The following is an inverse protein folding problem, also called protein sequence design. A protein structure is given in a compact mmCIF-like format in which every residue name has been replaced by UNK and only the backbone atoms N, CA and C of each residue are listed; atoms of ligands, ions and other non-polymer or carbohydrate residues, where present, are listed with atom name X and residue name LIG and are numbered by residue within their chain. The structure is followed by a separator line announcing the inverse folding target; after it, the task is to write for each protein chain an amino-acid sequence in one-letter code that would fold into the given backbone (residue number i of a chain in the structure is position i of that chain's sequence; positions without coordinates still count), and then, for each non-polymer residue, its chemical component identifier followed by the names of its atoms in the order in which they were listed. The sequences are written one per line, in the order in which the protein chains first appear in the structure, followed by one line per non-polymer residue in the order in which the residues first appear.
data_IF_903634209281
#
_entry.id   IF_903634209281
#
_cell.length_a   1.000
_cell.length_b   1.000
_cell.length_c   1.000
_cell.angle_alpha   90.00
_cell.angle_beta   90.00
_cell.angle_gamma   90.00
#
_symmetry.space_group_name_H-M   'P 1'
#
loop_
_entity.id
_entity.type
_entity.pdbx_description
1 polymer ?
2 non-polymer ?
3 non-polymer ?
4 non-polymer ?
5 water ?
#
# COMPACT_ATOMS: atom_id res chain seq x y z
N UNK A 7 -25.77 -9.52 0.09
CA UNK A 7 -26.21 -8.96 -1.23
C UNK A 7 -27.30 -9.84 -1.86
N UNK A 8 -28.31 -9.25 -2.52
CA UNK A 8 -29.24 -10.10 -3.30
C UNK A 8 -28.47 -11.00 -4.26
N UNK A 9 -29.03 -12.16 -4.62
CA UNK A 9 -28.35 -13.06 -5.58
C UNK A 9 -28.20 -12.41 -6.95
N UNK A 10 -29.18 -11.60 -7.34
CA UNK A 10 -29.10 -10.91 -8.62
C UNK A 10 -27.81 -10.06 -8.73
N UNK A 11 -27.47 -9.37 -7.64
CA UNK A 11 -26.26 -8.52 -7.58
C UNK A 11 -24.99 -9.39 -7.56
N UNK A 12 -24.96 -10.43 -6.72
CA UNK A 12 -23.82 -11.38 -6.63
C UNK A 12 -23.54 -12.03 -7.97
N UNK A 13 -24.61 -12.43 -8.65
CA UNK A 13 -24.52 -13.05 -10.00
C UNK A 13 -23.98 -12.07 -11.02
N UNK A 14 -24.47 -10.85 -10.97
CA UNK A 14 -23.93 -9.79 -11.80
C UNK A 14 -22.44 -9.58 -11.54
N UNK A 15 -22.02 -9.56 -10.27
CA UNK A 15 -20.60 -9.39 -9.91
C UNK A 15 -19.79 -10.55 -10.51
N UNK A 16 -20.28 -11.77 -10.35
CA UNK A 16 -19.56 -12.96 -10.88
C UNK A 16 -19.46 -12.94 -12.40
N UNK A 17 -20.56 -12.62 -13.07
CA UNK A 17 -20.53 -12.51 -14.54
C UNK A 17 -19.50 -11.51 -15.03
N UNK A 18 -19.40 -10.39 -14.33
CA UNK A 18 -18.46 -9.33 -14.73
C UNK A 18 -16.99 -9.79 -14.55
N UNK A 19 -16.72 -10.47 -13.44
CA UNK A 19 -15.38 -10.97 -13.17
C UNK A 19 -14.97 -12.20 -13.96
N UNK A 20 -15.90 -12.80 -14.70
CA UNK A 20 -15.57 -13.77 -15.76
C UNK A 20 -14.88 -13.07 -16.93
N UNK A 21 -15.06 -11.75 -16.99
CA UNK A 21 -14.67 -10.99 -18.17
C UNK A 21 -13.61 -9.91 -17.91
N UNK A 22 -13.67 -9.24 -16.76
CA UNK A 22 -12.81 -8.04 -16.54
C UNK A 22 -11.54 -8.43 -15.82
N UNK A 23 -10.51 -7.59 -15.99
CA UNK A 23 -9.26 -7.69 -15.24
C UNK A 23 -9.44 -7.01 -13.91
N UNK A 24 -8.76 -7.56 -12.91
CA UNK A 24 -8.79 -7.00 -11.57
C UNK A 24 -7.34 -6.92 -11.08
N UNK A 25 -7.00 -5.87 -10.37
CA UNK A 25 -5.63 -5.59 -10.00
C UNK A 25 -5.64 -4.94 -8.64
N UNK A 26 -4.79 -5.44 -7.74
CA UNK A 26 -4.69 -4.92 -6.38
C UNK A 26 -3.28 -4.35 -6.22
N UNK A 27 -3.19 -3.03 -6.07
CA UNK A 27 -1.92 -2.34 -6.12
C UNK A 27 -1.10 -2.46 -4.86
N UNK A 28 -1.57 -3.25 -3.88
CA UNK A 28 -0.81 -3.37 -2.62
C UNK A 28 -1.11 -4.63 -1.80
N UNK A 29 -0.29 -5.65 -2.00
CA UNK A 29 -0.24 -6.84 -1.18
C UNK A 29 1.22 -7.11 -0.76
N UNK A 30 1.39 -7.39 0.52
CA UNK A 30 2.70 -7.62 1.07
C UNK A 30 3.08 -9.06 0.84
N UNK A 31 4.35 -9.27 0.54
CA UNK A 31 4.95 -10.63 0.48
C UNK A 31 5.53 -10.97 1.88
N UNK A 32 4.96 -12.00 2.56
CA UNK A 32 5.47 -12.50 3.84
C UNK A 32 6.84 -13.13 3.60
N UNK A 33 7.78 -12.90 4.50
CA UNK A 33 9.14 -13.42 4.28
C UNK A 33 9.22 -14.97 4.17
N UNK A 34 8.21 -15.66 4.68
CA UNK A 34 8.20 -17.13 4.61
C UNK A 34 7.23 -17.65 3.55
N UNK A 35 6.82 -16.78 2.63
CA UNK A 35 5.84 -17.14 1.62
C UNK A 35 6.49 -18.16 0.70
N UNK A 36 5.78 -19.25 0.42
CA UNK A 36 6.33 -20.33 -0.39
C UNK A 36 7.02 -21.42 0.42
N UNK A 37 6.98 -21.34 1.75
CA UNK A 37 7.62 -22.34 2.62
C UNK A 37 6.54 -23.27 3.15
N UNK A 38 6.97 -24.35 3.81
CA UNK A 38 6.04 -25.30 4.43
C UNK A 38 5.16 -24.58 5.43
N UNK A 39 3.85 -24.75 5.29
CA UNK A 39 2.88 -24.05 6.13
C UNK A 39 2.33 -22.81 5.45
N UNK A 40 3.04 -22.34 4.41
CA UNK A 40 2.69 -21.11 3.71
C UNK A 40 3.01 -21.17 2.21
N UNK A 41 2.55 -22.23 1.55
CA UNK A 41 2.82 -22.44 0.11
C UNK A 41 1.97 -21.52 -0.77
N UNK A 42 2.52 -21.16 -1.92
CA UNK A 42 1.84 -20.22 -2.81
C UNK A 42 0.67 -20.86 -3.57
N UNK A 43 0.74 -22.17 -3.76
CA UNK A 43 -0.28 -22.89 -4.55
C UNK A 43 -1.29 -23.62 -3.66
N UNK A 44 -1.41 -23.22 -2.40
CA UNK A 44 -2.37 -23.85 -1.49
C UNK A 44 -3.26 -22.80 -0.85
N UNK A 45 -4.42 -23.24 -0.35
CA UNK A 45 -5.37 -22.38 0.37
C UNK A 45 -4.82 -22.17 1.77
N UNK A 46 -3.85 -21.26 1.88
CA UNK A 46 -3.07 -21.07 3.10
C UNK A 46 -3.56 -20.09 4.14
N UNK A 47 -2.69 -19.76 5.09
CA UNK A 47 -2.99 -18.88 6.23
C UNK A 47 -2.93 -17.38 5.91
N UNK A 48 -2.45 -17.03 4.72
CA UNK A 48 -2.29 -15.62 4.37
C UNK A 48 -3.49 -15.09 3.61
N UNK A 49 -3.38 -13.84 3.15
CA UNK A 49 -4.49 -13.23 2.44
C UNK A 49 -4.34 -13.36 0.94
N UNK A 50 -3.22 -13.93 0.49
CA UNK A 50 -3.00 -14.20 -0.92
C UNK A 50 -2.35 -15.59 -1.16
N UNK A 51 -2.95 -16.34 -2.07
CA UNK A 51 -2.30 -17.53 -2.67
C UNK A 51 -2.97 -17.81 -4.01
N UNK A 52 -2.47 -18.81 -4.75
CA UNK A 52 -3.03 -19.04 -6.09
C UNK A 52 -4.46 -19.59 -6.07
N UNK A 53 -4.78 -20.33 -5.02
CA UNK A 53 -6.14 -20.85 -4.80
C UNK A 53 -7.16 -19.73 -4.53
N UNK A 54 -6.85 -18.85 -3.58
CA UNK A 54 -7.78 -17.75 -3.26
C UNK A 54 -7.95 -16.85 -4.49
N UNK A 55 -6.87 -16.59 -5.22
CA UNK A 55 -6.91 -15.68 -6.38
C UNK A 55 -7.69 -16.23 -7.53
N UNK A 56 -7.56 -17.54 -7.78
CA UNK A 56 -8.36 -18.24 -8.79
C UNK A 56 -9.84 -18.20 -8.47
N UNK A 57 -10.18 -18.41 -7.21
CA UNK A 57 -11.56 -18.38 -6.71
C UNK A 57 -12.19 -17.00 -6.89
N UNK A 58 -11.45 -15.96 -6.52
CA UNK A 58 -11.96 -14.61 -6.62
C UNK A 58 -11.86 -14.10 -8.03
N UNK A 59 -11.02 -14.72 -8.86
CA UNK A 59 -10.73 -14.19 -10.22
C UNK A 59 -9.88 -12.92 -10.21
N UNK A 60 -9.03 -12.74 -9.19
CA UNK A 60 -8.04 -11.65 -9.19
C UNK A 60 -7.02 -11.94 -10.26
N UNK A 61 -6.84 -11.01 -11.20
CA UNK A 61 -5.91 -11.23 -12.31
C UNK A 61 -4.46 -11.03 -11.90
N UNK A 62 -4.24 -10.09 -10.98
CA UNK A 62 -2.86 -9.82 -10.58
C UNK A 62 -2.77 -8.82 -9.47
N UNK A 63 -1.54 -8.52 -9.02
CA UNK A 63 -1.32 -7.65 -7.87
C UNK A 63 0.09 -7.09 -7.87
N UNK A 64 0.27 -5.92 -7.25
CA UNK A 64 1.63 -5.36 -7.11
C UNK A 64 2.19 -5.88 -5.79
N UNK A 65 3.27 -6.67 -5.89
CA UNK A 65 3.96 -7.22 -4.74
C UNK A 65 5.32 -6.56 -4.59
N UNK A 66 5.54 -5.97 -3.43
CA UNK A 66 6.64 -5.05 -3.24
C UNK A 66 7.88 -5.76 -2.72
N UNK A 67 9.00 -5.39 -3.33
CA UNK A 67 10.33 -5.58 -2.77
C UNK A 67 10.44 -4.56 -1.64
N UNK A 68 10.43 -5.04 -0.42
CA UNK A 68 10.34 -4.19 0.77
C UNK A 68 11.41 -4.57 1.78
N UNK A 69 12.05 -3.57 2.37
CA UNK A 69 12.80 -3.74 3.61
C UNK A 69 12.63 -2.49 4.46
N UNK A 70 12.84 -2.63 5.78
CA UNK A 70 12.80 -1.48 6.69
C UNK A 70 13.56 -1.83 7.98
N UNK A 71 13.71 -0.85 8.93
CA UNK A 71 14.49 -1.10 10.16
C UNK A 71 13.67 -1.88 11.20
N UNK A 72 13.35 -3.12 10.85
CA UNK A 72 12.65 -4.08 11.69
C UNK A 72 13.15 -4.10 13.13
N UNK A 73 12.23 -3.89 14.08
CA UNK A 73 12.57 -3.93 15.52
C UNK A 73 12.10 -5.22 16.20
N UNK A 74 11.17 -5.94 15.58
CA UNK A 74 10.47 -7.05 16.21
C UNK A 74 10.99 -8.44 15.86
N UNK A 80 11.84 -5.13 21.50
CA UNK A 80 12.21 -4.39 20.30
C UNK A 80 13.63 -3.85 20.36
N UNK A 81 14.28 -3.79 19.21
CA UNK A 81 15.65 -3.32 19.14
C UNK A 81 15.66 -2.04 18.35
N UNK A 82 16.29 -1.01 18.90
CA UNK A 82 16.45 0.23 18.16
C UNK A 82 17.39 0.00 16.99
N UNK A 83 17.13 0.69 15.87
CA UNK A 83 17.99 0.63 14.68
C UNK A 83 19.41 1.10 14.93
N UNK A 84 20.35 0.29 14.45
CA UNK A 84 21.78 0.60 14.43
C UNK A 84 22.16 0.72 12.95
N UNK A 85 23.41 1.10 12.63
CA UNK A 85 23.68 1.23 11.19
C UNK A 85 23.60 -0.10 10.41
N UNK A 86 23.80 -1.22 11.12
CA UNK A 86 23.78 -2.57 10.53
C UNK A 86 22.40 -3.00 10.08
N UNK A 87 21.39 -2.25 10.52
CA UNK A 87 19.99 -2.47 10.16
C UNK A 87 19.71 -2.23 8.68
N UNK A 88 20.48 -1.33 8.05
CA UNK A 88 20.33 -1.08 6.61
C UNK A 88 20.61 -2.34 5.81
N UNK A 89 21.67 -3.07 6.19
CA UNK A 89 22.01 -4.29 5.47
C UNK A 89 20.97 -5.38 5.69
N UNK A 90 20.40 -5.42 6.89
CA UNK A 90 19.30 -6.36 7.17
C UNK A 90 18.09 -6.08 6.28
N UNK A 91 17.75 -4.80 6.16
CA UNK A 91 16.65 -4.35 5.32
C UNK A 91 16.90 -4.77 3.86
N UNK A 92 18.17 -4.76 3.44
CA UNK A 92 18.58 -5.27 2.10
C UNK A 92 18.38 -6.78 1.94
N UNK A 93 18.68 -7.52 3.00
CA UNK A 93 18.35 -8.95 3.05
C UNK A 93 16.85 -9.23 2.92
N UNK A 94 16.02 -8.42 3.56
CA UNK A 94 14.55 -8.51 3.44
C UNK A 94 14.12 -8.30 1.97
N UNK A 95 14.75 -7.34 1.27
CA UNK A 95 14.45 -7.09 -0.15
C UNK A 95 14.87 -8.27 -1.01
N UNK A 96 16.07 -8.79 -0.75
CA UNK A 96 16.56 -9.91 -1.55
C UNK A 96 15.69 -11.18 -1.39
N UNK A 97 15.27 -11.46 -0.15
CA UNK A 97 14.36 -12.56 0.13
C UNK A 97 13.09 -12.41 -0.69
N UNK A 98 12.49 -11.21 -0.68
CA UNK A 98 11.23 -10.98 -1.40
C UNK A 98 11.39 -11.16 -2.92
N UNK A 99 12.53 -10.70 -3.44
CA UNK A 99 12.88 -10.94 -4.85
C UNK A 99 12.98 -12.43 -5.20
N UNK A 100 13.62 -13.21 -4.34
CA UNK A 100 13.76 -14.64 -4.59
C UNK A 100 12.41 -15.36 -4.52
N UNK A 101 11.53 -14.91 -3.63
CA UNK A 101 10.16 -15.45 -3.56
C UNK A 101 9.39 -15.27 -4.88
N UNK A 102 9.45 -14.06 -5.42
CA UNK A 102 8.70 -13.67 -6.62
C UNK A 102 9.19 -14.37 -7.88
N UNK A 103 10.49 -14.32 -8.13
CA UNK A 103 11.02 -15.01 -9.30
C UNK A 103 10.90 -16.53 -9.10
N UNK A 104 10.92 -16.96 -7.84
CA UNK A 104 10.79 -18.37 -7.54
C UNK A 104 9.39 -18.90 -7.81
N UNK A 105 8.36 -18.06 -7.66
CA UNK A 105 6.97 -18.42 -7.93
C UNK A 105 6.79 -18.69 -9.41
N UNK A 106 7.41 -17.86 -10.24
CA UNK A 106 7.38 -18.00 -11.70
C UNK A 106 8.20 -19.23 -12.14
N UNK A 107 9.33 -19.45 -11.48
CA UNK A 107 10.14 -20.65 -11.74
C UNK A 107 9.36 -21.95 -11.46
N UNK A 108 8.77 -22.03 -10.27
CA UNK A 108 8.07 -23.23 -9.82
C UNK A 108 6.69 -23.41 -10.44
N UNK A 109 6.04 -22.30 -10.79
CA UNK A 109 4.66 -22.35 -11.28
C UNK A 109 4.45 -21.63 -12.62
N UNK A 110 5.21 -21.99 -13.67
CA UNK A 110 5.19 -21.22 -14.93
C UNK A 110 3.86 -21.16 -15.68
N UNK A 111 3.01 -22.18 -15.52
CA UNK A 111 1.70 -22.16 -16.16
C UNK A 111 0.69 -21.38 -15.33
N UNK A 112 1.10 -20.96 -14.13
CA UNK A 112 0.13 -20.36 -13.20
C UNK A 112 0.42 -18.89 -12.85
N UNK A 113 1.68 -18.48 -12.98
CA UNK A 113 2.15 -17.15 -12.55
C UNK A 113 3.15 -16.57 -13.54
N UNK A 114 3.06 -15.26 -13.77
CA UNK A 114 4.16 -14.53 -14.41
C UNK A 114 4.40 -13.14 -13.80
N UNK A 115 5.52 -12.51 -14.16
CA UNK A 115 5.74 -11.11 -13.79
C UNK A 115 5.49 -10.24 -15.02
N UNK A 116 4.67 -9.21 -14.85
CA UNK A 116 4.38 -8.22 -15.89
C UNK A 116 5.39 -7.04 -15.86
N UNK A 117 6.05 -6.81 -16.98
CA UNK A 117 7.00 -5.71 -17.12
C UNK A 117 6.39 -4.50 -17.80
N UNK A 118 5.10 -4.60 -18.17
CA UNK A 118 4.36 -3.50 -18.79
C UNK A 118 2.85 -3.78 -18.72
N UNK A 119 2.01 -2.77 -18.96
CA UNK A 119 0.57 -3.07 -18.99
C UNK A 119 0.22 -4.10 -20.07
N UNK A 120 0.98 -4.12 -21.18
CA UNK A 120 0.82 -5.16 -22.22
C UNK A 120 1.02 -6.57 -21.69
N UNK A 121 2.14 -6.78 -20.98
CA UNK A 121 2.42 -8.08 -20.37
C UNK A 121 1.28 -8.46 -19.44
N UNK A 122 0.84 -7.49 -18.63
CA UNK A 122 -0.24 -7.77 -17.66
C UNK A 122 -1.45 -8.34 -18.39
N UNK A 123 -1.87 -7.68 -19.48
CA UNK A 123 -3.04 -8.10 -20.26
C UNK A 123 -2.84 -9.49 -20.88
N UNK A 124 -1.67 -9.70 -21.45
CA UNK A 124 -1.25 -11.01 -21.98
C UNK A 124 -1.29 -12.12 -20.94
N UNK A 125 -0.60 -11.92 -19.81
CA UNK A 125 -0.58 -12.94 -18.74
C UNK A 125 -1.99 -13.26 -18.30
N UNK A 126 -2.80 -12.22 -18.14
CA UNK A 126 -4.20 -12.40 -17.77
C UNK A 126 -4.98 -13.29 -18.76
N UNK A 127 -4.76 -13.09 -20.06
CA UNK A 127 -5.41 -13.88 -21.12
C UNK A 127 -4.95 -15.34 -21.08
N UNK A 128 -3.67 -15.55 -20.83
CA UNK A 128 -3.06 -16.87 -20.67
C UNK A 128 -3.52 -17.58 -19.40
N UNK A 129 -4.26 -16.87 -18.53
CA UNK A 129 -4.71 -17.44 -17.27
C UNK A 129 -3.63 -17.55 -16.20
N UNK A 130 -2.60 -16.71 -16.31
CA UNK A 130 -1.54 -16.69 -15.30
C UNK A 130 -1.74 -15.47 -14.40
N UNK A 131 -1.63 -15.66 -13.09
CA UNK A 131 -1.65 -14.55 -12.15
C UNK A 131 -0.49 -13.62 -12.49
N UNK A 132 -0.81 -12.34 -12.66
CA UNK A 132 0.18 -11.34 -13.08
C UNK A 132 0.73 -10.53 -11.91
N UNK A 133 1.98 -10.82 -11.57
CA UNK A 133 2.68 -10.05 -10.55
C UNK A 133 3.23 -8.78 -11.15
N UNK A 134 2.96 -7.65 -10.51
CA UNK A 134 3.65 -6.42 -10.82
C UNK A 134 4.66 -6.21 -9.69
N UNK A 135 5.95 -6.21 -10.03
CA UNK A 135 7.00 -6.17 -9.03
C UNK A 135 7.13 -4.72 -8.66
N UNK A 136 6.85 -4.41 -7.39
CA UNK A 136 6.97 -3.02 -6.94
C UNK A 136 8.09 -2.99 -5.89
N UNK A 137 8.36 -1.81 -5.35
CA UNK A 137 9.38 -1.63 -4.33
C UNK A 137 8.83 -0.52 -3.48
N UNK A 138 8.90 -0.68 -2.15
CA UNK A 138 8.43 0.37 -1.27
C UNK A 138 9.49 0.58 -0.22
N UNK A 139 9.89 1.84 -0.04
CA UNK A 139 10.83 2.31 1.01
C UNK A 139 12.28 2.49 0.50
N UNK A 140 12.75 3.73 0.49
CA UNK A 140 14.14 4.01 0.06
C UNK A 140 15.19 3.66 1.12
N UNK A 141 14.76 3.39 2.35
CA UNK A 141 15.68 3.06 3.45
C UNK A 141 16.78 2.00 3.09
N UNK A 142 16.40 0.83 2.52
CA UNK A 142 17.47 -0.12 2.22
C UNK A 142 18.53 0.34 1.20
N UNK A 143 18.24 1.40 0.43
CA UNK A 143 19.10 1.75 -0.70
C UNK A 143 20.28 2.67 -0.34
N UNK A 144 20.31 3.24 0.85
CA UNK A 144 21.43 4.13 1.23
C UNK A 144 21.46 5.36 0.33
N UNK A 145 22.66 5.83 -0.02
CA UNK A 145 22.83 7.02 -0.88
C UNK A 145 23.05 6.68 -2.34
N UNK A 146 22.78 5.44 -2.74
CA UNK A 146 23.16 5.03 -4.07
C UNK A 146 21.98 5.09 -5.05
N UNK A 147 21.92 6.17 -5.83
CA UNK A 147 20.90 6.36 -6.87
C UNK A 147 20.90 5.25 -7.92
N UNK A 148 22.08 4.70 -8.22
CA UNK A 148 22.16 3.65 -9.23
C UNK A 148 21.44 2.38 -8.78
N UNK A 149 21.05 2.29 -7.51
CA UNK A 149 20.22 1.14 -7.05
C UNK A 149 18.85 1.13 -7.75
N UNK A 150 18.38 2.29 -8.19
CA UNK A 150 17.14 2.38 -8.95
C UNK A 150 17.28 1.69 -10.30
N UNK A 151 18.38 1.97 -11.01
CA UNK A 151 18.70 1.36 -12.29
C UNK A 151 18.81 -0.15 -12.19
N UNK A 152 19.51 -0.60 -11.15
CA UNK A 152 19.72 -2.02 -10.92
C UNK A 152 18.40 -2.78 -10.59
N UNK A 153 17.56 -2.20 -9.74
CA UNK A 153 16.25 -2.80 -9.42
C UNK A 153 15.26 -2.79 -10.59
N UNK A 154 15.19 -1.68 -11.33
CA UNK A 154 14.42 -1.60 -12.58
C UNK A 154 14.82 -2.73 -13.54
N UNK A 155 16.13 -2.93 -13.70
CA UNK A 155 16.65 -3.97 -14.61
C UNK A 155 16.21 -5.37 -14.19
N UNK A 156 16.08 -5.58 -12.90
CA UNK A 156 15.61 -6.84 -12.33
C UNK A 156 14.06 -7.03 -12.37
N UNK A 157 13.31 -6.01 -12.79
CA UNK A 157 11.85 -6.16 -12.87
C UNK A 157 10.97 -5.20 -12.12
N UNK A 158 11.56 -4.33 -11.29
CA UNK A 158 10.74 -3.37 -10.53
C UNK A 158 10.07 -2.35 -11.49
N UNK A 159 8.78 -2.13 -11.34
CA UNK A 159 8.06 -1.23 -12.23
C UNK A 159 7.34 -0.06 -11.52
N UNK A 160 7.42 -0.04 -10.19
CA UNK A 160 6.79 1.01 -9.37
C UNK A 160 7.67 1.13 -8.12
N UNK A 161 7.90 2.37 -7.66
CA UNK A 161 8.74 2.66 -6.48
C UNK A 161 8.06 3.71 -5.60
N UNK A 162 7.88 3.34 -4.35
CA UNK A 162 7.42 4.29 -3.33
C UNK A 162 8.58 4.63 -2.44
N UNK A 163 8.84 5.91 -2.26
CA UNK A 163 9.94 6.35 -1.41
C UNK A 163 9.80 5.98 0.04
N UNK A 164 8.56 5.89 0.52
CA UNK A 164 8.36 5.86 1.95
C UNK A 164 7.64 4.66 2.47
N UNK A 165 7.90 4.37 3.74
CA UNK A 165 7.04 3.58 4.58
C UNK A 165 6.85 4.39 5.88
N UNK A 166 6.51 3.72 6.96
CA UNK A 166 6.62 4.27 8.33
C UNK A 166 8.12 4.58 8.62
N UNK A 167 8.39 5.74 9.22
CA UNK A 167 9.77 6.14 9.52
C UNK A 167 10.31 7.05 8.44
N UNK A 168 11.00 8.13 8.82
CA UNK A 168 11.68 8.97 7.84
C UNK A 168 12.81 8.17 7.22
N UNK A 169 13.23 8.54 6.02
CA UNK A 169 14.50 8.01 5.51
C UNK A 169 15.26 9.14 4.81
N UNK A 170 16.46 8.83 4.31
CA UNK A 170 17.37 9.88 3.78
C UNK A 170 16.98 10.47 2.43
N UNK A 171 15.98 9.89 1.78
CA UNK A 171 15.44 10.37 0.50
C UNK A 171 14.15 11.19 0.64
N UNK A 172 13.31 10.81 1.59
CA UNK A 172 11.99 11.42 1.73
C UNK A 172 11.53 11.34 3.18
N UNK A 173 10.85 12.39 3.64
CA UNK A 173 10.13 12.36 4.94
C UNK A 173 8.86 11.50 4.86
N UNK A 174 8.53 10.85 5.96
CA UNK A 174 7.35 10.02 5.98
C UNK A 174 6.16 10.83 6.54
N UNK A 175 4.94 10.42 6.22
CA UNK A 175 3.77 10.98 6.89
C UNK A 175 3.68 10.45 8.34
N UNK A 176 4.43 9.39 8.63
CA UNK A 176 4.40 8.75 9.96
C UNK A 176 5.80 8.60 10.48
N UNK A 177 6.39 9.73 10.93
CA UNK A 177 7.70 9.66 11.59
C UNK A 177 7.58 8.80 12.86
N UNK A 178 8.57 7.93 13.07
CA UNK A 178 8.56 7.13 14.30
C UNK A 178 9.51 7.61 15.38
N UNK A 179 8.95 7.88 16.57
CA UNK A 179 9.79 8.32 17.69
C UNK A 179 10.77 7.24 18.15
N UNK A 180 10.43 5.97 17.93
CA UNK A 180 11.39 4.87 18.13
C UNK A 180 12.68 4.95 17.26
N UNK A 181 12.58 5.59 16.08
CA UNK A 181 13.75 5.83 15.19
C UNK A 181 14.40 7.21 15.44
N UNK A 182 13.93 7.89 16.48
CA UNK A 182 14.29 9.27 16.84
C UNK A 182 13.93 10.26 15.72
N UNK A 183 12.84 9.98 15.00
CA UNK A 183 12.43 10.82 13.85
C UNK A 183 11.92 12.18 14.30
N UNK A 184 12.18 13.22 13.51
CA UNK A 184 11.48 14.49 13.67
C UNK A 184 10.55 14.70 12.46
N UNK A 185 9.34 15.25 12.70
CA UNK A 185 8.41 15.46 11.59
C UNK A 185 9.03 16.38 10.53
N UNK A 186 8.81 16.05 9.26
CA UNK A 186 9.30 16.86 8.16
C UNK A 186 10.80 17.21 8.25
N UNK A 187 11.65 16.27 8.67
CA UNK A 187 13.08 16.51 8.91
C UNK A 187 13.81 17.09 7.71
N UNK A 188 13.55 16.53 6.53
CA UNK A 188 14.11 17.01 5.28
C UNK A 188 13.43 18.24 4.67
N UNK A 189 12.24 18.58 5.15
CA UNK A 189 11.38 19.52 4.40
C UNK A 189 10.73 18.94 3.13
N UNK A 190 10.58 17.62 3.09
CA UNK A 190 9.98 16.94 1.91
C UNK A 190 10.98 15.91 1.41
N UNK A 191 11.58 16.19 0.24
CA UNK A 191 12.72 15.40 -0.29
C UNK A 191 14.12 16.00 -0.02
N UNK A 192 15.13 15.12 0.16
CA UNK A 192 16.52 15.54 0.20
C UNK A 192 16.96 15.83 -1.23
N UNK A 193 18.17 16.41 -1.41
CA UNK A 193 18.68 16.53 -2.78
C UNK A 193 18.74 15.19 -3.55
N UNK A 194 19.14 14.10 -2.89
CA UNK A 194 19.17 12.80 -3.56
C UNK A 194 17.73 12.28 -3.88
N UNK A 195 16.75 12.55 -2.99
CA UNK A 195 15.36 12.18 -3.29
C UNK A 195 14.83 12.91 -4.53
N UNK A 196 15.22 14.17 -4.66
CA UNK A 196 14.87 14.98 -5.84
C UNK A 196 15.53 14.42 -7.11
N UNK A 197 16.79 14.01 -7.00
CA UNK A 197 17.48 13.35 -8.09
C UNK A 197 16.82 11.98 -8.38
N UNK A 198 16.32 11.31 -7.35
CA UNK A 198 15.60 10.03 -7.53
C UNK A 198 14.34 10.20 -8.42
N UNK A 199 13.65 11.33 -8.29
CA UNK A 199 12.46 11.57 -9.10
C UNK A 199 12.79 11.63 -10.61
N UNK A 200 13.81 12.41 -10.95
CA UNK A 200 14.34 12.45 -12.32
C UNK A 200 14.77 11.04 -12.79
N UNK A 201 15.50 10.31 -11.96
CA UNK A 201 15.99 8.97 -12.33
C UNK A 201 14.84 8.00 -12.59
N UNK A 202 13.80 8.06 -11.76
CA UNK A 202 12.61 7.20 -11.93
C UNK A 202 11.84 7.54 -13.21
N UNK A 203 11.71 8.84 -13.47
CA UNK A 203 11.08 9.28 -14.72
C UNK A 203 11.84 8.68 -15.92
N UNK A 204 13.18 8.81 -15.90
CA UNK A 204 14.06 8.32 -16.97
C UNK A 204 13.95 6.82 -17.16
N UNK A 205 13.92 6.09 -16.04
CA UNK A 205 13.77 4.65 -16.06
C UNK A 205 12.38 4.13 -16.46
N UNK A 206 11.37 5.01 -16.50
CA UNK A 206 10.01 4.56 -16.77
C UNK A 206 9.42 3.73 -15.63
N UNK A 207 9.68 4.15 -14.40
CA UNK A 207 9.19 3.47 -13.18
C UNK A 207 8.16 4.38 -12.56
N UNK A 208 7.00 3.79 -12.20
CA UNK A 208 5.91 4.56 -11.62
C UNK A 208 6.36 5.05 -10.25
N UNK A 209 6.26 6.36 -10.01
CA UNK A 209 6.46 6.89 -8.66
C UNK A 209 5.21 6.76 -7.80
N UNK A 210 5.37 6.15 -6.62
CA UNK A 210 4.28 5.87 -5.67
C UNK A 210 4.41 6.81 -4.44
N UNK A 211 3.38 7.62 -4.20
CA UNK A 211 3.43 8.59 -3.14
C UNK A 211 2.73 8.16 -1.84
N UNK A 212 2.11 6.98 -1.80
CA UNK A 212 1.49 6.52 -0.54
C UNK A 212 2.60 6.39 0.51
N UNK A 213 2.34 6.89 1.73
CA UNK A 213 3.26 6.82 2.90
C UNK A 213 4.18 8.05 3.07
N UNK A 214 4.39 8.79 1.97
CA UNK A 214 5.25 9.96 1.93
C UNK A 214 4.58 11.15 2.64
N UNK A 215 5.36 12.00 3.29
CA UNK A 215 4.86 13.24 3.89
C UNK A 215 4.19 14.13 2.81
N UNK A 216 3.38 15.08 3.24
CA UNK A 216 2.72 16.02 2.33
C UNK A 216 3.67 16.86 1.51
N UNK A 217 4.70 17.40 2.16
CA UNK A 217 5.71 18.17 1.43
C UNK A 217 6.48 17.37 0.41
N UNK A 218 6.73 16.10 0.70
CA UNK A 218 7.50 15.26 -0.22
C UNK A 218 6.64 14.94 -1.43
N UNK A 219 5.37 14.64 -1.17
CA UNK A 219 4.38 14.47 -2.23
C UNK A 219 4.38 15.71 -3.12
N UNK A 220 4.36 16.90 -2.52
CA UNK A 220 4.24 18.13 -3.29
C UNK A 220 5.43 18.28 -4.22
N UNK A 221 6.61 17.91 -3.71
CA UNK A 221 7.87 17.99 -4.46
C UNK A 221 7.93 16.93 -5.55
N UNK A 222 7.42 15.73 -5.27
CA UNK A 222 7.34 14.72 -6.32
C UNK A 222 6.46 15.29 -7.46
N UNK A 223 5.29 15.84 -7.10
CA UNK A 223 4.38 16.40 -8.13
C UNK A 223 5.03 17.51 -8.99
N UNK A 224 5.72 18.46 -8.35
CA UNK A 224 6.41 19.56 -9.04
C UNK A 224 7.56 19.05 -9.93
N UNK A 225 8.14 17.91 -9.57
CA UNK A 225 9.33 17.43 -10.23
C UNK A 225 9.06 16.33 -11.26
N UNK A 226 7.94 15.59 -11.12
CA UNK A 226 7.69 14.47 -12.06
C UNK A 226 7.17 14.89 -13.45
N UNK A 227 7.75 14.36 -14.52
CA UNK A 227 7.18 14.59 -15.85
C UNK A 227 6.15 13.50 -16.27
N UNK A 228 5.87 12.59 -15.35
CA UNK A 228 5.07 11.40 -15.65
C UNK A 228 4.00 11.18 -14.58
N UNK A 229 2.88 10.49 -14.93
CA UNK A 229 1.85 10.15 -13.92
C UNK A 229 2.43 9.56 -12.64
N UNK A 230 1.84 9.98 -11.52
CA UNK A 230 2.21 9.43 -10.23
C UNK A 230 0.98 8.72 -9.63
N UNK A 231 1.24 7.86 -8.67
CA UNK A 231 0.20 7.00 -8.13
C UNK A 231 0.30 7.01 -6.60
N UNK A 232 -0.84 6.85 -5.94
CA UNK A 232 -0.84 6.50 -4.55
C UNK A 232 -1.35 5.05 -4.49
N UNK A 233 -0.44 4.09 -4.25
CA UNK A 233 -0.74 2.67 -4.41
C UNK A 233 -1.66 2.12 -3.28
N UNK A 234 -1.71 2.80 -2.13
CA UNK A 234 -2.61 2.43 -1.03
C UNK A 234 -2.81 3.62 -0.12
N UNK A 235 -3.84 4.41 -0.42
CA UNK A 235 -4.19 5.62 0.39
C UNK A 235 -5.72 5.77 0.51
N UNK A 236 -6.21 6.45 1.56
CA UNK A 236 -7.64 6.77 1.72
C UNK A 236 -7.78 8.30 1.98
N UNK A 237 -9.00 8.88 1.81
CA UNK A 237 -9.21 10.33 2.08
C UNK A 237 -9.23 10.78 3.54
N UNK A 238 -8.70 11.97 3.78
CA UNK A 238 -8.82 12.52 5.13
C UNK A 238 -10.26 12.84 5.52
N UNK A 239 -11.12 13.06 4.52
CA UNK A 239 -12.53 13.35 4.75
C UNK A 239 -13.19 12.21 5.54
N UNK A 240 -12.68 10.99 5.39
CA UNK A 240 -13.12 9.86 6.21
C UNK A 240 -12.46 9.76 7.58
N UNK A 241 -11.15 9.82 7.61
CA UNK A 241 -10.40 9.74 8.87
C UNK A 241 -9.30 10.77 8.69
N UNK A 242 -9.26 11.69 9.64
CA UNK A 242 -8.37 12.83 9.54
C UNK A 242 -7.04 12.48 10.22
N UNK A 243 -6.19 11.80 9.46
CA UNK A 243 -4.90 11.36 9.92
C UNK A 243 -3.92 11.76 8.81
N UNK A 244 -2.67 12.01 9.18
CA UNK A 244 -1.61 12.42 8.23
C UNK A 244 -1.31 11.38 7.17
N UNK A 245 -1.48 10.11 7.53
CA UNK A 245 -1.39 8.96 6.60
C UNK A 245 -2.38 9.02 5.41
N UNK A 246 -3.53 9.68 5.61
CA UNK A 246 -4.54 9.88 4.57
C UNK A 246 -4.30 11.17 3.73
N UNK A 247 -4.99 11.27 2.58
CA UNK A 247 -4.79 12.34 1.59
C UNK A 247 -5.77 13.55 1.77
N UNK A 248 -5.25 14.76 1.70
CA UNK A 248 -6.08 15.96 1.67
C UNK A 248 -6.61 16.01 0.24
N UNK A 249 -7.68 16.77 0.03
CA UNK A 249 -8.21 17.02 -1.35
C UNK A 249 -7.13 17.55 -2.27
N UNK A 250 -6.31 18.49 -1.77
CA UNK A 250 -5.24 19.08 -2.57
C UNK A 250 -4.16 18.05 -3.03
N UNK A 251 -3.78 17.14 -2.13
CA UNK A 251 -2.84 16.07 -2.50
C UNK A 251 -3.39 15.19 -3.63
N UNK A 252 -4.66 14.84 -3.51
CA UNK A 252 -5.43 14.14 -4.56
C UNK A 252 -5.43 14.90 -5.89
N UNK A 253 -5.64 16.21 -5.84
CA UNK A 253 -5.63 17.01 -7.07
C UNK A 253 -4.26 16.94 -7.77
N UNK A 254 -3.19 17.02 -6.99
CA UNK A 254 -1.84 16.88 -7.51
C UNK A 254 -1.61 15.56 -8.26
N UNK A 255 -2.15 14.47 -7.70
CA UNK A 255 -1.97 13.15 -8.29
C UNK A 255 -2.78 13.12 -9.55
N UNK A 256 -4.03 13.59 -9.45
CA UNK A 256 -4.93 13.70 -10.61
C UNK A 256 -4.26 14.48 -11.77
N UNK A 257 -3.70 15.65 -11.44
CA UNK A 257 -3.09 16.55 -12.43
C UNK A 257 -1.88 15.95 -13.12
N UNK A 258 -1.21 15.00 -12.50
CA UNK A 258 -0.12 14.28 -13.17
C UNK A 258 -0.66 13.27 -14.17
N UNK A 259 -1.99 13.00 -14.14
CA UNK A 259 -2.58 11.95 -14.95
C UNK A 259 -2.66 10.63 -14.21
N UNK A 260 -2.42 10.66 -12.90
CA UNK A 260 -2.21 9.46 -12.13
C UNK A 260 -3.44 8.88 -11.45
N UNK A 261 -3.23 8.04 -10.44
CA UNK A 261 -4.36 7.29 -9.84
C UNK A 261 -4.23 7.17 -8.34
N UNK A 262 -5.35 7.31 -7.64
CA UNK A 262 -5.42 7.10 -6.19
C UNK A 262 -6.05 5.74 -5.96
N UNK A 263 -5.25 4.79 -5.51
CA UNK A 263 -5.74 3.43 -5.33
C UNK A 263 -6.23 3.33 -3.89
N UNK A 264 -7.54 3.40 -3.72
CA UNK A 264 -8.18 3.49 -2.39
C UNK A 264 -8.07 2.20 -1.61
N UNK A 265 -7.54 2.29 -0.40
CA UNK A 265 -7.10 1.12 0.32
C UNK A 265 -8.13 0.62 1.34
N UNK A 266 -8.36 -0.70 1.34
CA UNK A 266 -9.23 -1.36 2.34
C UNK A 266 -8.52 -1.53 3.68
N UNK A 267 -8.02 -0.44 4.25
CA UNK A 267 -7.37 -0.49 5.56
C UNK A 267 -8.34 0.07 6.61
N UNK A 268 -8.91 -0.82 7.45
CA UNK A 268 -10.07 -0.43 8.25
C UNK A 268 -9.91 0.89 9.03
N UNK A 269 -8.82 1.05 9.77
CA UNK A 269 -8.62 2.27 10.58
C UNK A 269 -8.39 3.57 9.80
N UNK A 270 -8.17 3.46 8.49
CA UNK A 270 -8.01 4.66 7.67
C UNK A 270 -9.37 5.03 7.07
N UNK A 271 -10.38 4.18 7.32
CA UNK A 271 -11.71 4.32 6.71
C UNK A 271 -12.81 4.65 7.71
N UNK A 272 -12.65 4.15 8.93
CA UNK A 272 -13.54 4.48 10.04
C UNK A 272 -12.74 5.01 11.25
N UNK A 273 -13.09 6.21 11.77
CA UNK A 273 -12.47 6.74 13.00
C UNK A 273 -12.69 5.78 14.19
N UNK A 274 -11.71 5.64 15.06
CA UNK A 274 -11.81 4.73 16.20
C UNK A 274 -13.02 5.07 17.07
N UNK A 275 -13.77 4.04 17.44
CA UNK A 275 -14.94 4.19 18.31
C UNK A 275 -14.54 4.63 19.71
N UNK A 276 -15.47 5.28 20.41
CA UNK A 276 -15.19 5.78 21.76
C UNK A 276 -14.64 4.74 22.76
N UNK A 277 -15.25 3.50 22.79
CA UNK A 277 -14.68 2.50 23.70
C UNK A 277 -13.19 2.21 23.49
N UNK A 278 -12.74 2.32 22.24
CA UNK A 278 -11.35 2.06 21.91
C UNK A 278 -10.51 3.28 22.35
N UNK A 279 -10.98 4.48 22.02
CA UNK A 279 -10.35 5.73 22.47
C UNK A 279 -10.20 5.79 24.00
N UNK A 280 -11.27 5.43 24.71
CA UNK A 280 -11.22 5.32 26.18
C UNK A 280 -10.13 4.36 26.65
N UNK A 281 -10.07 3.18 26.03
CA UNK A 281 -9.00 2.22 26.31
C UNK A 281 -7.60 2.81 26.05
N UNK A 282 -7.43 3.46 24.89
CA UNK A 282 -6.13 4.07 24.59
C UNK A 282 -5.77 5.15 25.61
N UNK A 283 -6.72 6.00 25.96
CA UNK A 283 -6.43 7.07 26.95
C UNK A 283 -5.99 6.55 28.32
N UNK A 284 -6.63 5.47 28.78
CA UNK A 284 -6.23 4.83 30.05
C UNK A 284 -4.79 4.33 29.94
N UNK A 285 -4.43 3.75 28.79
CA UNK A 285 -3.06 3.25 28.59
C UNK A 285 -2.06 4.40 28.52
N UNK A 286 -2.43 5.46 27.82
CA UNK A 286 -1.56 6.61 27.67
C UNK A 286 -1.25 7.22 29.05
N UNK A 287 -2.30 7.45 29.84
CA UNK A 287 -2.20 7.83 31.25
C UNK A 287 -1.23 6.99 32.12
N UNK A 288 -1.23 5.66 31.99
CA UNK A 288 -0.23 4.88 32.77
C UNK A 288 1.20 4.94 32.25
N UNK A 289 1.39 5.47 31.04
CA UNK A 289 2.75 5.69 30.52
C UNK A 289 3.11 7.17 30.47
N UNK A 290 2.37 7.99 31.21
CA UNK A 290 2.66 9.42 31.38
C UNK A 290 2.52 10.24 30.08
N UNK A 291 1.60 9.82 29.21
CA UNK A 291 1.28 10.57 28.03
C UNK A 291 -0.09 11.18 28.20
N UNK A 292 -0.30 12.39 27.64
CA UNK A 292 -1.54 13.14 27.86
C UNK A 292 -2.65 12.56 26.99
N UNK A 293 -3.91 12.93 27.27
CA UNK A 293 -5.01 12.32 26.49
C UNK A 293 -4.89 12.63 24.99
N UNK A 294 -5.30 11.68 24.17
CA UNK A 294 -5.24 11.83 22.72
C UNK A 294 -5.90 13.10 22.19
N UNK A 295 -5.27 13.74 21.22
CA UNK A 295 -5.93 14.79 20.41
C UNK A 295 -5.78 14.37 18.97
N UNK A 296 -6.80 13.73 18.43
CA UNK A 296 -6.73 13.25 17.06
C UNK A 296 -6.15 11.86 17.01
N UNK A 297 -6.15 11.28 15.82
CA UNK A 297 -5.94 9.83 15.71
C UNK A 297 -4.52 9.41 15.36
N UNK A 298 -3.64 10.36 15.04
CA UNK A 298 -2.32 10.01 14.54
C UNK A 298 -1.51 9.16 15.54
N UNK A 299 -1.62 9.50 16.82
CA UNK A 299 -0.90 8.79 17.87
C UNK A 299 -1.73 7.69 18.52
N UNK A 300 -2.96 7.52 18.02
CA UNK A 300 -3.85 6.45 18.45
C UNK A 300 -3.52 5.20 17.65
N UNK A 301 -3.15 5.39 16.38
CA UNK A 301 -2.98 4.26 15.45
C UNK A 301 -1.57 3.73 15.44
N UNK A 302 -0.66 4.43 16.11
CA UNK A 302 0.73 4.02 16.17
C UNK A 302 1.35 4.74 17.36
N UNK A 303 2.39 4.16 17.98
CA UNK A 303 3.14 4.87 19.01
C UNK A 303 3.93 6.07 18.46
N UNK A 304 3.27 7.20 18.28
CA UNK A 304 3.85 8.35 17.55
C UNK A 304 4.33 9.53 18.39
N UNK A 305 4.02 9.51 19.68
CA UNK A 305 4.39 10.63 20.56
C UNK A 305 5.89 10.86 20.55
N UNK A 306 6.32 12.09 20.22
CA UNK A 306 7.73 12.48 20.10
C UNK A 306 8.59 12.11 21.31
N UNK A 307 8.08 12.33 22.52
CA UNK A 307 8.82 12.01 23.75
C UNK A 307 9.21 10.54 23.84
N UNK A 308 8.50 9.67 23.11
CA UNK A 308 8.78 8.20 23.14
C UNK A 308 10.25 7.93 22.75
N UNK A 309 10.90 8.88 22.07
CA UNK A 309 12.31 8.66 21.71
C UNK A 309 13.26 8.45 22.92
N UNK A 310 12.89 8.99 24.08
CA UNK A 310 13.73 8.84 25.31
C UNK A 310 13.44 7.57 26.15
N UNK A 311 12.38 6.85 25.80
CA UNK A 311 12.02 5.60 26.50
C UNK A 311 13.03 4.45 26.32
N UNK A 312 13.27 3.68 27.39
CA UNK A 312 14.05 2.44 27.18
C UNK A 312 13.29 1.47 26.27
N UNK A 313 14.00 0.60 25.55
CA UNK A 313 13.32 -0.34 24.61
C UNK A 313 12.22 -1.15 25.29
N UNK A 314 12.49 -1.62 26.51
CA UNK A 314 11.55 -2.45 27.25
C UNK A 314 10.24 -1.68 27.46
N UNK A 315 10.35 -0.39 27.73
CA UNK A 315 9.15 0.44 27.99
C UNK A 315 8.33 0.64 26.71
N UNK A 316 9.04 0.88 25.60
CA UNK A 316 8.42 0.98 24.29
C UNK A 316 7.69 -0.31 23.94
N UNK A 317 8.40 -1.44 24.04
CA UNK A 317 7.83 -2.76 23.81
C UNK A 317 6.51 -2.97 24.52
N UNK A 318 6.46 -2.66 25.82
CA UNK A 318 5.25 -2.81 26.61
C UNK A 318 4.09 -1.96 26.13
N UNK A 319 4.39 -0.69 25.87
CA UNK A 319 3.39 0.25 25.40
C UNK A 319 2.87 -0.09 23.99
N UNK A 320 3.78 -0.18 23.02
CA UNK A 320 3.47 -0.63 21.64
C UNK A 320 2.62 -1.90 21.62
N UNK A 321 3.08 -2.94 22.33
CA UNK A 321 2.30 -4.21 22.39
C UNK A 321 0.90 -3.99 22.88
N UNK A 322 0.77 -3.28 23.99
CA UNK A 322 -0.54 -2.96 24.55
C UNK A 322 -1.42 -2.12 23.64
N UNK A 323 -0.82 -1.13 22.97
CA UNK A 323 -1.56 -0.26 22.05
C UNK A 323 -2.15 -1.13 20.92
N UNK A 324 -1.30 -1.94 20.31
CA UNK A 324 -1.73 -2.75 19.19
C UNK A 324 -2.77 -3.83 19.57
N UNK A 325 -2.75 -4.27 20.83
CA UNK A 325 -3.76 -5.21 21.33
C UNK A 325 -5.12 -4.56 21.39
N UNK A 326 -5.16 -3.32 21.86
CA UNK A 326 -6.37 -2.50 21.95
C UNK A 326 -6.93 -2.21 20.56
N UNK A 327 -6.04 -1.93 19.61
CA UNK A 327 -6.44 -1.65 18.23
C UNK A 327 -7.06 -2.89 17.59
N UNK A 328 -6.50 -4.06 17.93
CA UNK A 328 -7.01 -5.34 17.44
C UNK A 328 -8.46 -5.58 17.85
N UNK A 329 -8.93 -4.91 18.91
CA UNK A 329 -10.30 -5.08 19.41
C UNK A 329 -11.31 -4.12 18.78
N UNK A 330 -10.83 -3.11 18.06
CA UNK A 330 -11.72 -2.19 17.37
C UNK A 330 -12.54 -2.99 16.37
N UNK A 331 -13.89 -2.96 16.48
CA UNK A 331 -14.71 -3.57 15.41
C UNK A 331 -14.25 -3.07 14.01
N UNK A 332 -14.06 -3.98 13.06
CA UNK A 332 -13.56 -3.62 11.71
C UNK A 332 -14.56 -2.86 10.84
N UNK A 333 -14.08 -1.79 10.20
CA UNK A 333 -14.75 -1.13 9.07
C UNK A 333 -15.13 -2.16 8.02
N UNK A 334 -16.14 -1.84 7.21
CA UNK A 334 -16.65 -2.80 6.23
C UNK A 334 -16.62 -2.28 4.80
N UNK A 335 -17.33 -2.96 3.92
CA UNK A 335 -17.45 -2.56 2.53
C UNK A 335 -18.14 -1.23 2.38
N UNK A 336 -19.02 -0.87 3.31
CA UNK A 336 -19.69 0.42 3.22
C UNK A 336 -18.66 1.55 3.22
N UNK A 337 -17.76 1.51 4.20
CA UNK A 337 -16.70 2.52 4.35
C UNK A 337 -15.69 2.53 3.20
N UNK A 338 -15.29 1.35 2.76
CA UNK A 338 -14.40 1.27 1.63
C UNK A 338 -15.01 1.98 0.42
N UNK A 339 -16.28 1.73 0.13
CA UNK A 339 -16.88 2.37 -1.06
C UNK A 339 -17.26 3.85 -0.84
N UNK A 340 -17.59 4.23 0.40
CA UNK A 340 -17.69 5.67 0.75
C UNK A 340 -16.39 6.38 0.34
N UNK A 341 -15.26 5.78 0.69
CA UNK A 341 -13.95 6.33 0.34
C UNK A 341 -13.78 6.37 -1.17
N UNK A 342 -14.16 5.31 -1.86
CA UNK A 342 -14.13 5.33 -3.34
C UNK A 342 -15.01 6.46 -3.89
N UNK A 343 -16.24 6.56 -3.38
CA UNK A 343 -17.22 7.55 -3.78
C UNK A 343 -16.63 8.96 -3.62
N UNK A 344 -16.04 9.23 -2.45
CA UNK A 344 -15.44 10.54 -2.16
C UNK A 344 -14.30 10.90 -3.11
N UNK A 345 -13.44 9.93 -3.39
CA UNK A 345 -12.27 10.15 -4.19
C UNK A 345 -12.69 10.42 -5.64
N UNK A 346 -13.69 9.67 -6.10
CA UNK A 346 -14.25 9.85 -7.43
C UNK A 346 -14.89 11.26 -7.55
N UNK A 347 -15.67 11.69 -6.55
CA UNK A 347 -16.18 13.06 -6.52
C UNK A 347 -15.13 14.11 -6.75
N UNK A 348 -13.97 13.89 -6.12
CA UNK A 348 -12.88 14.84 -6.13
C UNK A 348 -12.03 14.79 -7.43
N UNK A 349 -11.63 13.59 -7.88
CA UNK A 349 -10.74 13.50 -9.04
C UNK A 349 -11.32 12.91 -10.34
N UNK A 350 -12.50 12.31 -10.26
CA UNK A 350 -13.16 11.72 -11.43
C UNK A 350 -12.86 10.25 -11.58
N UNK A 351 -13.75 9.53 -12.24
CA UNK A 351 -13.69 8.05 -12.28
C UNK A 351 -12.36 7.57 -12.87
N UNK A 352 -11.73 8.40 -13.69
CA UNK A 352 -10.51 7.97 -14.41
C UNK A 352 -9.25 7.96 -13.53
N UNK A 353 -9.38 8.42 -12.29
CA UNK A 353 -8.21 8.62 -11.44
C UNK A 353 -8.27 7.89 -10.13
N UNK A 354 -9.13 6.88 -10.09
CA UNK A 354 -9.34 6.08 -8.89
C UNK A 354 -9.15 4.55 -9.15
N UNK A 355 -8.62 3.88 -8.15
CA UNK A 355 -8.41 2.41 -8.18
C UNK A 355 -8.67 1.84 -6.80
N UNK A 356 -8.20 0.61 -6.56
CA UNK A 356 -8.56 -0.15 -5.36
C UNK A 356 -7.33 -0.91 -4.92
N UNK A 357 -7.15 -1.03 -3.61
CA UNK A 357 -6.02 -1.81 -3.06
C UNK A 357 -6.45 -2.33 -1.71
N UNK A 358 -5.79 -3.38 -1.22
CA UNK A 358 -6.17 -4.03 0.05
C UNK A 358 -5.30 -3.75 1.27
N UNK A 359 -4.00 -3.64 1.02
CA UNK A 359 -2.97 -3.69 2.07
C UNK A 359 -2.99 -5.09 2.72
N UNK A 360 -3.39 -6.08 1.93
CA UNK A 360 -3.39 -7.46 2.42
C UNK A 360 -1.99 -7.82 2.93
N UNK A 361 -1.95 -8.67 3.96
CA UNK A 361 -0.69 -9.13 4.61
C UNK A 361 0.10 -8.02 5.33
N UNK A 362 -0.43 -6.80 5.40
CA UNK A 362 0.13 -5.81 6.31
C UNK A 362 -1.00 -5.13 7.07
N UNK A 363 -2.08 -5.87 7.38
CA UNK A 363 -3.18 -5.34 8.22
C UNK A 363 -4.47 -4.94 7.51
N UNK A 364 -4.47 -4.97 6.17
CA UNK A 364 -5.61 -4.57 5.40
C UNK A 364 -6.66 -5.65 5.25
N UNK A 365 -7.76 -5.30 4.62
CA UNK A 365 -8.94 -6.16 4.55
C UNK A 365 -10.00 -5.49 5.37
N UNK A 366 -11.22 -5.51 4.87
CA UNK A 366 -12.36 -4.97 5.64
C UNK A 366 -13.39 -6.10 5.87
N UNK A 367 -14.34 -5.86 6.76
CA UNK A 367 -15.46 -6.78 6.91
C UNK A 367 -16.15 -6.94 5.55
N UNK A 368 -16.17 -8.16 5.03
CA UNK A 368 -16.78 -8.46 3.73
C UNK A 368 -15.75 -8.64 2.63
N UNK A 369 -14.49 -8.33 2.96
CA UNK A 369 -13.33 -8.49 2.04
C UNK A 369 -12.09 -8.82 2.83
N UNK A 370 -11.88 -10.10 3.09
CA UNK A 370 -10.90 -10.51 4.05
C UNK A 370 -9.69 -11.16 3.41
N UNK A 371 -9.84 -11.50 2.13
CA UNK A 371 -8.72 -11.99 1.34
C UNK A 371 -9.04 -11.87 -0.17
N UNK A 372 -8.10 -12.27 -1.02
CA UNK A 372 -8.21 -11.98 -2.46
C UNK A 372 -9.34 -12.76 -3.12
N UNK A 373 -9.85 -13.77 -2.41
CA UNK A 373 -10.91 -14.62 -2.97
C UNK A 373 -12.25 -13.87 -2.91
N UNK A 374 -12.27 -12.77 -2.15
CA UNK A 374 -13.52 -12.00 -1.87
C UNK A 374 -13.65 -10.67 -2.66
N UNK A 375 -12.79 -10.45 -3.64
CA UNK A 375 -12.85 -9.20 -4.44
C UNK A 375 -14.21 -8.88 -5.06
N UNK A 376 -14.98 -9.93 -5.42
CA UNK A 376 -16.26 -9.69 -6.08
C UNK A 376 -17.29 -9.08 -5.13
N UNK A 377 -17.07 -9.26 -3.83
CA UNK A 377 -17.83 -8.58 -2.77
C UNK A 377 -17.68 -7.05 -2.88
N UNK A 378 -16.49 -6.58 -3.25
CA UNK A 378 -16.23 -5.14 -3.44
C UNK A 378 -17.04 -4.71 -4.64
N UNK A 379 -16.95 -5.52 -5.70
CA UNK A 379 -17.74 -5.27 -6.90
C UNK A 379 -19.26 -5.24 -6.65
N UNK A 380 -19.74 -6.12 -5.79
CA UNK A 380 -21.15 -6.15 -5.42
C UNK A 380 -21.62 -4.86 -4.74
N UNK A 381 -20.79 -4.31 -3.85
CA UNK A 381 -21.06 -3.00 -3.22
C UNK A 381 -21.04 -1.86 -4.25
N UNK A 382 -20.05 -1.89 -5.15
CA UNK A 382 -20.01 -0.96 -6.31
C UNK A 382 -21.25 -1.03 -7.21
N UNK A 383 -21.64 -2.23 -7.60
CA UNK A 383 -22.91 -2.39 -8.35
C UNK A 383 -24.07 -1.72 -7.58
N UNK A 384 -24.20 -2.04 -6.32
CA UNK A 384 -25.27 -1.55 -5.45
C UNK A 384 -25.32 -0.01 -5.41
N UNK A 385 -24.16 0.64 -5.45
CA UNK A 385 -24.16 2.09 -5.43
C UNK A 385 -24.39 2.74 -6.76
N UNK A 386 -24.44 1.96 -7.82
CA UNK A 386 -24.78 2.49 -9.14
C UNK A 386 -23.64 2.69 -10.12
N UNK A 387 -22.45 2.14 -9.82
CA UNK A 387 -21.35 2.16 -10.78
C UNK A 387 -21.63 1.22 -11.99
N UNK A 388 -21.26 1.68 -13.17
CA UNK A 388 -21.45 0.90 -14.38
C UNK A 388 -20.35 -0.11 -14.49
N UNK A 389 -20.55 -1.10 -15.35
CA UNK A 389 -19.52 -2.09 -15.64
C UNK A 389 -18.23 -1.46 -16.13
N UNK A 390 -18.32 -0.49 -17.04
CA UNK A 390 -17.17 0.28 -17.51
C UNK A 390 -16.39 0.96 -16.37
N UNK A 391 -17.12 1.62 -15.46
CA UNK A 391 -16.51 2.32 -14.32
C UNK A 391 -15.85 1.37 -13.35
N UNK A 392 -16.52 0.24 -13.08
CA UNK A 392 -15.92 -0.82 -12.27
C UNK A 392 -14.62 -1.39 -12.89
N UNK A 393 -14.60 -1.60 -14.22
CA UNK A 393 -13.40 -2.05 -14.89
C UNK A 393 -12.23 -1.04 -14.75
N UNK A 394 -12.55 0.25 -14.74
CA UNK A 394 -11.53 1.29 -14.57
C UNK A 394 -10.99 1.25 -13.13
N UNK A 395 -11.89 1.22 -12.14
CA UNK A 395 -11.55 1.05 -10.72
C UNK A 395 -10.67 -0.15 -10.45
N UNK A 396 -11.02 -1.30 -11.03
CA UNK A 396 -10.30 -2.56 -10.77
C UNK A 396 -8.99 -2.75 -11.54
N UNK A 397 -8.53 -1.69 -12.21
CA UNK A 397 -7.24 -1.77 -12.88
C UNK A 397 -7.05 -1.00 -14.18
N UNK A 398 -8.14 -0.72 -14.90
CA UNK A 398 -8.06 0.04 -16.16
C UNK A 398 -7.30 1.35 -16.02
N UNK A 399 -7.58 2.08 -14.94
CA UNK A 399 -6.93 3.38 -14.71
C UNK A 399 -5.45 3.21 -14.44
N UNK A 400 -5.12 2.26 -13.57
CA UNK A 400 -3.71 1.95 -13.27
C UNK A 400 -2.95 1.57 -14.52
N UNK A 401 -3.53 0.69 -15.35
CA UNK A 401 -2.86 0.24 -16.57
C UNK A 401 -2.63 1.39 -17.56
N UNK A 402 -3.58 2.33 -17.67
CA UNK A 402 -3.40 3.53 -18.54
C UNK A 402 -2.21 4.35 -18.05
N UNK A 403 -2.26 4.68 -16.76
CA UNK A 403 -1.19 5.51 -16.16
C UNK A 403 0.18 4.83 -16.31
N UNK A 404 0.21 3.52 -16.08
CA UNK A 404 1.45 2.75 -16.23
C UNK A 404 1.98 2.89 -17.65
N UNK A 405 1.09 2.79 -18.64
CA UNK A 405 1.53 2.93 -20.01
C UNK A 405 2.13 4.31 -20.26
N UNK A 406 1.50 5.36 -19.72
CA UNK A 406 1.98 6.74 -19.92
C UNK A 406 3.35 7.00 -19.27
N UNK A 407 3.52 6.53 -18.04
CA UNK A 407 4.83 6.48 -17.38
C UNK A 407 5.95 5.83 -18.25
N UNK A 408 5.71 4.63 -18.76
CA UNK A 408 6.72 4.01 -19.64
C UNK A 408 7.00 4.81 -20.93
N UNK A 409 5.98 5.50 -21.45
CA UNK A 409 6.17 6.36 -22.64
C UNK A 409 7.10 7.54 -22.37
N UNK A 410 7.10 8.04 -21.14
CA UNK A 410 7.96 9.15 -20.74
C UNK A 410 9.40 8.72 -20.35
N UNK A 411 9.73 7.43 -20.43
CA UNK A 411 11.10 6.95 -20.15
C UNK A 411 12.14 7.65 -21.03
X LIG B 1 -21.28 -16.69 -17.15
X LIG C 1 -8.49 13.00 -16.29
X LIG D 1 4.98 -3.16 33.10
X LIG E 1 -22.96 -5.91 -16.21
X LIG F 1 24.72 -8.19 3.23
#
# INVERSE_FOLDING_TARGET
SLSEAGYPRKVMQHAEELHERILSFDSRITVPLDFGTTGNEVDKDGPGQLDLVKAGRGRLSGAALAIFGWPEMWNGPNAPHKPTPGFVDEARHQQEIRYKILTGMVRDFPNQVGIAYSPEDFRRLAMEGKFAIVMSMLNAYPLGDDLSQLDKWAARGVRMFGFSYVGNNDWADSSRPLPFFNDSPDALGGLSPLGKQAVERLNDLGVIIDVSQMSTKALEQVAALSRAPIVASHSAPRALVDIKRNLSDHEMQLIKDSGGVIQVVGFPAYLRPLSKPTLDKLDALRARFDLPPLEGLDYALMPGDPIITIWPEQRFGEYASALYGILEEEPKAGLKELVDAIDYTVKKVGIDHVGISSDFNDGGGVDGWKDVSEIRNVTAELITRGYSDADIAKLWGGNFLRAWGEVQKRAKPTATP
CD CD
CD CD
MG MG
CA CA
CA CA
#
